data_IF_802591789348
#
_entry.id   IF_802591789348
#
_cell.length_a   1.000
_cell.length_b   1.000
_cell.length_c   1.000
_cell.angle_alpha   90.00
_cell.angle_beta   90.00
_cell.angle_gamma   90.00
#
_symmetry.space_group_name_H-M   'P 1'
#
loop_
_entity.id
_entity.type
_entity.pdbx_description
1 polymer ?
#
# COMPACT_ATOMS: atom_id res chain seq x y z
N UNK A 1 67.84 21.86 -37.91
CA UNK A 1 68.13 23.35 -39.45
C UNK A 1 66.81 23.23 -39.86
N UNK A 2 65.94 24.08 -40.03
CA UNK A 2 64.65 24.49 -41.01
C UNK A 2 64.10 24.17 -42.01
N UNK A 3 63.52 23.23 -42.97
CA UNK A 3 62.89 23.64 -44.34
C UNK A 3 61.64 23.03 -44.36
N UNK A 4 60.23 24.46 -44.56
CA UNK A 4 58.75 24.63 -44.50
C UNK A 4 58.45 23.70 -46.13
N UNK A 5 57.66 23.33 -45.91
CA UNK A 5 55.89 23.71 -46.96
C UNK A 5 56.23 23.67 -48.32
N UNK A 6 55.56 22.85 -48.55
CA UNK A 6 54.19 23.21 -49.51
C UNK A 6 54.24 23.65 -50.93
N UNK A 7 53.73 22.75 -51.62
CA UNK A 7 53.30 23.36 -52.68
C UNK A 7 51.99 22.58 -53.29
N UNK A 8 50.86 22.18 -53.03
CA UNK A 8 49.19 22.53 -53.55
C UNK A 8 49.64 22.00 -54.91
N UNK A 9 48.24 20.95 -54.85
CA UNK A 9 46.80 21.39 -56.08
C UNK A 9 45.65 20.19 -55.88
N UNK A 10 44.58 21.12 -55.44
CA UNK A 10 43.57 20.76 -55.29
C UNK A 10 42.76 19.02 -55.69
N UNK A 11 41.69 18.34 -55.50
CA UNK A 11 40.04 18.60 -55.46
C UNK A 11 39.73 18.74 -54.22
N UNK A 12 38.44 19.41 -53.62
CA UNK A 12 37.55 18.82 -52.62
C UNK A 12 36.44 17.51 -53.24
N UNK A 13 36.34 16.98 -52.62
CA UNK A 13 34.63 16.33 -52.06
C UNK A 13 34.86 15.32 -50.95
N UNK A 14 34.57 16.20 -49.67
CA UNK A 14 33.14 15.50 -48.92
C UNK A 14 32.90 14.45 -48.93
N UNK A 15 32.67 13.36 -48.19
CA UNK A 15 31.76 12.44 -47.81
C UNK A 15 32.38 11.84 -46.49
N UNK A 16 31.59 12.29 -45.57
CA UNK A 16 31.58 11.70 -43.93
C UNK A 16 30.48 10.77 -44.17
N UNK A 17 30.60 9.49 -43.69
CA UNK A 17 29.69 8.64 -42.89
C UNK A 17 30.06 7.95 -41.63
N UNK A 18 29.43 8.53 -40.51
CA UNK A 18 29.89 7.80 -38.72
C UNK A 18 28.95 6.39 -39.20
N UNK A 19 29.78 5.87 -38.18
CA UNK A 19 29.27 4.45 -37.99
C UNK A 19 28.97 4.92 -36.55
N UNK A 20 27.46 4.95 -36.28
CA UNK A 20 26.70 5.32 -34.85
C UNK A 20 26.44 3.78 -34.24
N UNK A 21 27.44 3.60 -33.06
CA UNK A 21 27.04 2.30 -32.03
C UNK A 21 25.48 2.15 -31.71
N UNK A 22 24.52 1.77 -31.77
CA UNK A 22 23.45 1.18 -30.93
C UNK A 22 23.66 0.79 -29.63
N UNK A 23 24.22 1.57 -28.75
CA UNK A 23 23.80 0.96 -27.23
C UNK A 23 22.83 0.94 -26.91
N UNK A 24 21.75 -0.65 -27.05
CA UNK A 24 21.06 -0.76 -26.23
C UNK A 24 20.34 -0.29 -24.80
N UNK A 25 19.83 0.61 -24.44
CA UNK A 25 19.45 0.68 -23.09
C UNK A 25 18.78 -0.31 -22.56
N UNK A 26 19.57 -0.98 -21.79
CA UNK A 26 18.50 -2.33 -21.03
C UNK A 26 18.44 -1.50 -19.86
N UNK A 27 17.29 -0.51 -19.73
CA UNK A 27 16.92 -0.19 -18.64
C UNK A 27 15.97 -1.45 -17.48
N UNK A 28 16.80 -1.32 -16.69
CA UNK A 28 16.32 -2.49 -15.23
C UNK A 28 14.68 -2.30 -15.25
N UNK A 29 14.24 -3.14 -15.92
CA UNK A 29 13.11 -3.00 -15.50
C UNK A 29 12.93 -3.39 -13.58
N UNK A 30 13.01 -2.09 -12.69
CA UNK A 30 13.19 -2.31 -11.35
C UNK A 30 11.19 -3.28 -11.13
N UNK A 31 11.07 -4.29 -10.98
CA UNK A 31 9.73 -5.09 -10.71
C UNK A 31 9.90 -3.87 -9.32
N UNK A 32 8.63 -3.36 -8.90
CA UNK A 32 8.19 -2.59 -7.99
C UNK A 32 7.51 -3.81 -7.13
N UNK A 33 7.71 -3.96 -5.94
CA UNK A 33 7.17 -5.30 -5.43
C UNK A 33 5.67 -4.93 -5.07
N UNK A 34 4.49 -6.05 -5.36
CA UNK A 34 2.91 -5.42 -5.12
C UNK A 34 2.84 -5.62 -4.11
N UNK A 35 3.11 -4.08 -3.18
CA UNK A 35 2.60 -3.44 -2.27
C UNK A 35 1.30 -3.37 -1.52
N UNK A 36 0.85 -3.73 -2.36
CA UNK A 36 -0.79 -3.99 -2.54
C UNK A 36 -1.38 -5.35 -1.92
N UNK A 37 -1.66 -5.17 -0.60
CA UNK A 37 -2.47 -5.31 0.45
C UNK A 37 -3.03 -7.13 -0.11
N UNK A 38 -2.37 -8.10 0.52
CA UNK A 38 -3.16 -9.30 -0.12
C UNK A 38 -3.78 -9.38 0.89
N UNK A 39 -5.69 -9.78 0.93
CA UNK A 39 -6.66 -10.07 1.40
C UNK A 39 -7.42 -11.34 1.11
N UNK A 40 -7.85 -11.97 2.37
CA UNK A 40 -8.33 -13.53 2.11
C UNK A 40 -9.39 -13.38 3.00
N UNK A 41 -10.59 -13.76 3.00
CA UNK A 41 -11.53 -14.17 3.52
C UNK A 41 -12.18 -15.75 3.85
N UNK A 42 -12.50 -16.43 5.14
CA UNK A 42 -13.39 -17.53 5.40
C UNK A 42 -14.32 -16.99 6.06
N UNK A 43 -15.63 -16.58 5.44
CA UNK A 43 -16.74 -16.80 5.85
C UNK A 43 -18.00 -17.98 6.16
N UNK A 44 -17.16 -19.31 6.55
CA UNK A 44 -17.76 -20.46 6.66
C UNK A 44 -18.32 -20.55 7.69
N UNK A 45 -17.79 -20.36 8.83
CA UNK A 45 -17.87 -20.05 10.24
C UNK A 45 -18.92 -18.77 10.56
N UNK A 46 -19.46 -18.21 9.57
CA UNK A 46 -20.32 -17.07 10.25
C UNK A 46 -21.58 -17.49 10.47
N UNK A 47 -22.03 -16.50 11.22
CA UNK A 47 -23.86 -17.14 12.14
C UNK A 47 -24.03 -15.56 13.01
N UNK A 48 -25.39 -15.37 13.10
CA UNK A 48 -26.06 -16.01 12.31
C UNK A 48 -26.66 -16.57 11.05
N UNK A 49 -26.13 -15.30 10.09
CA UNK A 49 -26.60 -15.33 9.06
C UNK A 49 -25.33 -15.86 8.26
N UNK A 50 -25.51 -16.50 6.78
CA UNK A 50 -24.33 -16.69 5.93
C UNK A 50 -23.83 -15.31 4.84
N UNK A 51 -22.66 -14.83 4.57
CA UNK A 51 -22.28 -14.31 3.88
C UNK A 51 -22.39 -14.53 2.51
N UNK A 52 -23.37 -13.59 2.25
CA UNK A 52 -23.63 -14.22 0.37
C UNK A 52 -22.17 -13.32 -0.59
N UNK A 53 -22.31 -14.43 -1.56
CA UNK A 53 -20.91 -13.81 -2.68
C UNK A 53 -20.46 -12.79 -2.99
N UNK A 54 -21.69 -11.97 -3.04
CA UNK A 54 -21.09 -10.80 -3.55
C UNK A 54 -20.80 -9.96 -1.98
N UNK A 55 -21.55 -10.22 -1.37
CA UNK A 55 -20.56 -9.19 0.12
C UNK A 55 -19.45 -9.67 -0.07
N UNK A 56 -19.16 -11.12 0.24
CA UNK A 56 -17.62 -11.15 0.47
C UNK A 56 -17.24 -10.53 -0.05
N UNK A 57 -17.24 -10.38 -1.73
CA UNK A 57 -16.48 -9.55 -2.44
C UNK A 57 -16.26 -8.24 -2.34
N UNK A 58 -17.34 -7.32 -1.78
CA UNK A 58 -17.22 -6.31 -1.54
C UNK A 58 -16.60 -6.14 -0.12
N UNK A 59 -16.33 -6.98 0.62
CA UNK A 59 -15.70 -6.30 2.35
C UNK A 59 -14.38 -7.12 1.75
N UNK A 60 -14.03 -8.30 0.93
CA UNK A 60 -12.59 -8.23 0.21
C UNK A 60 -11.78 -7.10 -0.50
N UNK A 61 -12.81 -6.58 -1.16
CA UNK A 61 -12.33 -4.83 -2.01
C UNK A 61 -12.31 -4.06 -1.13
N UNK A 62 -13.08 -3.80 -0.18
CA UNK A 62 -13.34 -2.71 0.53
C UNK A 62 -12.20 -2.52 1.60
N UNK A 63 -12.62 -3.79 2.22
CA UNK A 63 -10.82 -3.83 3.22
C UNK A 63 -9.44 -3.82 2.69
N UNK A 64 -9.51 -4.31 1.65
CA UNK A 64 -7.95 -3.80 1.05
C UNK A 64 -7.92 -2.16 0.43
N UNK A 65 -8.63 -1.95 0.13
CA UNK A 65 -8.64 -0.26 0.19
C UNK A 65 -8.68 0.49 1.24
N UNK A 66 -9.02 -0.34 2.33
CA UNK A 66 -9.05 0.74 3.59
C UNK A 66 -7.55 0.35 4.18
N UNK A 67 -6.94 -0.76 4.13
CA UNK A 67 -5.18 -0.90 4.37
C UNK A 67 -4.39 0.14 3.00
N UNK A 68 -4.27 -0.17 2.05
CA UNK A 68 -4.12 0.71 0.96
C UNK A 68 -4.11 2.65 1.11
N UNK A 69 -4.93 2.58 1.25
CA UNK A 69 -5.47 4.17 2.20
C UNK A 69 -4.84 4.31 3.38
N UNK A 70 -4.82 3.42 4.43
CA UNK A 70 -3.96 3.77 5.69
C UNK A 70 -2.46 3.68 5.60
N UNK A 71 -1.80 3.26 4.72
CA UNK A 71 -0.34 2.99 4.27
C UNK A 71 -0.26 3.86 3.79
N UNK A 72 -0.70 4.32 2.53
CA UNK A 72 -0.74 6.23 2.23
C UNK A 72 -0.85 6.99 2.72
N UNK A 73 -1.79 7.47 3.74
CA UNK A 73 -1.87 8.06 4.89
C UNK A 73 -1.10 8.17 6.00
N UNK A 74 -0.31 7.00 6.26
CA UNK A 74 0.81 7.08 7.32
C UNK A 74 2.50 7.50 6.92
N UNK A 75 2.36 6.93 5.15
CA UNK A 75 3.53 7.42 4.67
C UNK A 75 3.35 8.88 4.27
N UNK A 76 2.53 9.41 4.28
CA UNK A 76 2.36 11.02 3.26
C UNK A 76 1.85 11.77 4.54
N UNK A 77 1.99 11.43 6.10
CA UNK A 77 1.45 12.03 6.87
C UNK A 77 -0.02 12.84 6.93
N UNK A 78 -1.13 12.19 6.15
CA UNK A 78 -2.17 12.90 5.32
C UNK A 78 -3.53 11.97 5.84
N UNK A 79 -4.11 12.52 6.91
CA UNK A 79 -5.38 12.05 7.30
C UNK A 79 -6.94 12.23 6.55
N UNK A 80 -6.34 12.93 5.20
CA UNK A 80 -7.40 13.07 4.48
C UNK A 80 -7.73 11.27 3.08
N UNK A 81 -6.34 11.34 3.32
CA UNK A 81 -6.50 9.11 2.77
C UNK A 81 -7.37 8.45 3.59
N UNK A 82 -7.93 8.81 5.08
CA UNK A 82 -8.45 7.91 5.99
C UNK A 82 -9.70 7.68 5.53
N UNK A 83 -10.30 9.13 4.87
CA UNK A 83 -11.93 9.28 4.70
C UNK A 83 -12.36 8.17 3.67
N UNK A 84 -13.43 8.31 4.50
CA UNK A 84 -14.72 7.43 3.79
C UNK A 84 -14.59 5.61 3.86
N UNK A 85 -13.19 5.45 4.03
CA UNK A 85 -13.05 3.94 4.74
C UNK A 85 -13.17 3.42 5.83
N UNK A 86 -12.40 4.76 6.70
CA UNK A 86 -13.09 4.59 8.07
C UNK A 86 -13.78 5.47 8.90
N UNK A 87 -14.31 5.36 10.21
CA UNK A 87 -15.54 5.53 10.46
C UNK A 87 -15.64 5.24 12.29
N UNK A 88 -15.85 6.23 13.35
CA UNK A 88 -15.88 5.52 14.33
C UNK A 88 -15.01 6.20 15.23
N UNK A 89 -14.50 4.67 15.83
CA UNK A 89 -13.66 4.79 16.94
C UNK A 89 -12.03 4.59 15.98
N UNK A 90 -12.41 3.38 14.73
CA UNK A 90 -11.33 3.59 13.79
C UNK A 90 -10.46 4.54 13.24
N UNK A 91 -11.78 5.41 12.99
CA UNK A 91 -11.36 6.45 12.02
C UNK A 91 -10.42 7.88 12.81
N UNK A 92 -11.23 7.60 14.42
CA UNK A 92 -10.74 8.91 15.40
C UNK A 92 -8.97 8.19 15.88
N UNK A 93 -8.73 7.36 16.41
CA UNK A 93 -7.46 6.42 16.58
C UNK A 93 -6.67 6.89 15.68
N UNK A 94 -6.91 6.32 14.36
CA UNK A 94 -5.85 6.66 13.11
C UNK A 94 -5.26 7.77 12.83
N UNK A 95 -6.38 8.82 13.24
CA UNK A 95 -6.05 10.05 12.68
C UNK A 95 -5.43 10.82 14.14
N UNK A 96 -5.82 10.44 14.81
CA UNK A 96 -4.58 10.42 15.83
C UNK A 96 -3.01 9.69 16.14
N UNK A 97 -3.34 8.66 15.52
CA UNK A 97 -1.62 8.36 15.27
C UNK A 97 -1.05 9.19 14.17
N UNK A 98 -1.66 9.70 12.70
CA UNK A 98 -1.29 10.40 11.62
C UNK A 98 -1.29 11.30 12.47
N UNK A 99 -1.69 12.65 12.89
CA UNK A 99 -1.65 13.87 13.53
C UNK A 99 -0.59 13.70 14.89
N UNK A 100 -0.30 12.76 15.43
CA UNK A 100 0.94 12.00 16.48
C UNK A 100 2.73 12.30 15.27
N UNK A 101 2.00 11.64 14.35
CA UNK A 101 3.70 11.52 13.23
C UNK A 101 3.49 12.91 13.06
N UNK A 102 3.19 13.99 12.74
CA UNK A 102 2.62 15.26 11.82
C UNK A 102 3.58 16.09 12.64
N UNK A 103 3.51 15.62 14.47
CA UNK A 103 4.04 16.63 15.34
C UNK A 103 5.57 16.13 15.82
N UNK A 104 5.80 14.69 15.53
CA UNK A 104 7.22 14.37 15.37
C UNK A 104 8.12 14.82 14.53
N UNK A 105 7.64 15.18 13.10
CA UNK A 105 8.43 14.46 11.79
C UNK A 105 8.28 13.27 11.19
N UNK A 106 7.65 12.24 11.89
CA UNK A 106 8.16 10.92 11.07
C UNK A 106 7.21 10.41 10.49
N UNK A 107 7.33 9.57 9.83
CA UNK A 107 6.46 8.77 8.81
C UNK A 107 6.51 7.41 9.17
N UNK A 108 5.41 6.62 8.63
CA UNK A 108 5.43 4.90 9.00
C UNK A 108 5.01 4.36 7.56
N UNK A 109 5.19 3.15 7.30
CA UNK A 109 4.77 2.66 6.44
C UNK A 109 4.22 0.79 6.56
N UNK A 110 3.06 0.27 6.07
CA UNK A 110 2.92 -1.14 6.37
C UNK A 110 3.95 -1.61 4.68
N UNK A 111 4.82 -2.63 4.60
CA UNK A 111 5.07 -3.12 3.36
C UNK A 111 4.77 -4.94 3.80
N UNK A 112 4.57 -5.30 2.90
CA UNK A 112 4.38 -6.93 2.20
C UNK A 112 2.83 -7.32 2.95
N UNK A 113 2.01 -6.63 3.36
CA UNK A 113 0.56 -6.95 3.76
C UNK A 113 0.08 -8.22 3.66
N UNK A 114 -0.19 -8.91 4.80
CA UNK A 114 -1.41 -10.15 3.98
C UNK A 114 -2.28 -10.24 5.60
N UNK A 115 -3.64 -10.44 4.78
CA UNK A 115 -4.69 -10.29 5.66
C UNK A 115 -5.44 -11.19 5.76
N UNK A 116 -5.94 -12.75 6.64
CA UNK A 116 -6.50 -14.01 6.76
C UNK A 116 -7.28 -13.38 7.68
N UNK A 117 -8.74 -13.11 6.87
CA UNK A 117 -10.07 -12.62 7.72
C UNK A 117 -10.69 -13.67 8.05
N UNK A 118 -11.45 -13.88 8.84
CA UNK A 118 -12.37 -14.92 9.68
C UNK A 118 -13.96 -14.41 9.68
N UNK A 119 -14.83 -14.37 8.99
CA UNK A 119 -15.88 -13.73 9.37
C UNK A 119 -16.81 -14.66 10.83
N UNK A 120 -16.61 -14.16 11.44
CA UNK A 120 -16.83 -14.79 12.78
C UNK A 120 -18.96 -14.66 13.14
N UNK A 121 -19.29 -13.39 12.75
CA UNK A 121 -20.78 -12.65 13.19
C UNK A 121 -21.10 -12.01 12.20
N UNK A 122 -21.99 -12.23 11.55
CA UNK A 122 -22.67 -11.13 10.42
C UNK A 122 -24.14 -10.99 10.87
N UNK A 123 -24.81 -10.08 11.26
CA UNK A 123 -26.30 -9.51 11.84
C UNK A 123 -27.28 -9.82 11.00
N UNK A 124 -28.67 -10.65 11.50
CA UNK A 124 -29.29 -11.15 10.80
C UNK A 124 -30.27 -10.13 9.70
N UNK A 125 -29.87 -8.91 10.30
CA UNK A 125 -30.68 -7.85 9.26
C UNK A 125 -29.70 -7.02 7.90
N UNK A 126 -28.40 -8.06 8.24
CA UNK A 126 -26.78 -7.72 7.46
C UNK A 126 -26.07 -6.29 7.37
N UNK A 127 -26.69 -5.35 8.70
CA UNK A 127 -26.17 -4.57 8.53
C UNK A 127 -24.73 -4.21 9.54
N UNK A 128 -24.00 -4.86 10.38
CA UNK A 128 -22.86 -5.49 10.98
C UNK A 128 -22.64 -6.85 10.37
N UNK A 129 -21.05 -7.02 10.01
CA UNK A 129 -19.94 -8.11 9.86
C UNK A 129 -18.77 -7.92 10.99
N UNK A 130 -18.74 -8.49 11.83
CA UNK A 130 -17.26 -9.22 12.95
C UNK A 130 -16.11 -9.95 11.76
N UNK A 131 -15.06 -9.48 11.96
CA UNK A 131 -14.28 -10.62 11.24
C UNK A 131 -13.12 -10.07 12.36
N UNK A 132 -12.65 -11.43 12.52
CA UNK A 132 -11.17 -11.95 13.16
C UNK A 132 -9.84 -11.89 12.22
N UNK A 133 -9.00 -10.75 11.43
CA UNK A 133 -7.72 -10.83 11.04
C UNK A 133 -6.78 -10.97 11.70
N UNK A 134 -5.89 -12.63 11.00
CA UNK A 134 -4.48 -12.21 11.52
C UNK A 134 -3.73 -11.39 10.03
N UNK A 135 -3.31 -10.00 10.72
CA UNK A 135 -2.26 -9.44 9.70
C UNK A 135 -1.13 -9.55 9.89
N UNK A 136 -0.43 -10.11 8.75
CA UNK A 136 1.03 -10.01 9.02
C UNK A 136 1.73 -8.93 7.82
N UNK A 137 2.58 -8.03 8.19
CA UNK A 137 3.20 -7.22 7.67
C UNK A 137 4.47 -6.31 8.14
N UNK A 138 5.50 -6.00 7.46
CA UNK A 138 6.77 -5.48 7.90
C UNK A 138 6.03 -3.73 7.87
N UNK A 139 6.83 -3.58 9.26
CA UNK A 139 6.24 -1.83 9.63
C UNK A 139 7.72 -1.41 9.96
N UNK A 140 7.65 -0.23 8.74
CA UNK A 140 9.05 0.75 9.09
C UNK A 140 8.29 2.30 9.68
N UNK A 141 9.20 2.76 10.21
CA UNK A 141 9.20 3.98 10.85
C UNK A 141 10.62 5.01 10.55
N UNK A 142 10.45 5.93 9.51
CA UNK A 142 10.50 7.24 8.92
C UNK A 142 11.31 8.04 9.59
N UNK A 143 12.37 9.03 9.50
CA UNK A 143 12.45 10.11 10.52
C UNK A 143 13.30 10.95 9.23
N UNK A 144 12.64 11.63 7.95
CA UNK A 144 12.85 11.97 6.91
C UNK A 144 12.94 10.93 5.63
N UNK A 145 14.27 10.41 5.40
CA UNK A 145 14.46 9.40 4.34
C UNK A 145 15.06 8.58 4.91
N UNK A 146 15.07 8.70 6.37
CA UNK A 146 16.08 7.58 7.19
C UNK A 146 15.29 6.88 7.85
N UNK A 147 14.88 5.39 7.70
CA UNK A 147 14.56 4.09 8.04
C UNK A 147 15.11 3.94 9.93
N UNK A 148 14.26 4.64 10.60
CA UNK A 148 15.01 4.19 12.04
C UNK A 148 14.09 3.07 12.93
N UNK A 149 13.52 2.48 12.46
CA UNK A 149 12.96 1.22 12.73
C UNK A 149 12.29 0.22 11.71
N UNK A 150 12.33 -0.95 11.73
CA UNK A 150 11.84 -1.76 11.30
C UNK A 150 11.89 -2.98 11.36
N UNK A 151 9.95 -4.01 11.93
CA UNK A 151 9.71 -5.09 12.25
C UNK A 151 8.73 -5.63 11.37
N UNK A 152 9.24 -6.75 11.82
CA UNK A 152 8.37 -7.90 10.86
C UNK A 152 7.02 -8.27 11.92
N UNK A 153 5.89 -8.03 11.96
CA UNK A 153 4.70 -7.80 12.94
C UNK A 153 3.84 -8.74 12.27
N UNK A 154 3.16 -10.27 13.15
CA UNK A 154 2.17 -10.24 13.34
C UNK A 154 0.90 -9.98 14.18
N UNK A 155 -0.22 -9.57 13.87
CA UNK A 155 -1.29 -8.68 14.81
C UNK A 155 -2.46 -9.37 14.55
N UNK A 156 -3.19 -9.57 15.91
CA UNK A 156 -4.40 -10.09 15.66
C UNK A 156 -5.45 -8.58 15.80
N UNK A 157 -6.17 -8.62 15.07
CA UNK A 157 -7.16 -7.61 15.33
C UNK A 157 -9.04 -8.39 15.15
N UNK A 158 -9.90 -7.58 15.69
CA UNK A 158 -11.24 -7.63 15.61
C UNK A 158 -11.66 -6.65 15.08
N UNK A 159 -12.46 -6.75 13.68
CA UNK A 159 -12.73 -5.97 13.08
C UNK A 159 -14.16 -5.26 12.79
N UNK A 160 -15.13 -5.15 13.40
CA UNK A 160 -16.39 -4.57 12.71
C UNK A 160 -16.30 -3.30 11.18
N UNK A 161 -17.42 -4.16 10.63
CA UNK A 161 -17.40 -3.68 9.68
C UNK A 161 -19.13 -3.44 9.16
N UNK A 162 -19.45 -2.11 8.64
CA UNK A 162 -20.37 -1.62 8.46
C UNK A 162 -20.96 -1.01 6.93
N UNK A 163 -22.27 -1.51 6.01
CA UNK A 163 -22.41 -1.08 5.09
C UNK A 163 -22.74 0.56 4.62
N UNK A 164 -21.87 0.92 4.25
CA UNK A 164 -22.31 2.67 4.20
C UNK A 164 -22.54 2.60 2.88
N UNK A 165 -22.83 4.24 2.19
CA UNK A 165 -23.43 4.59 1.02
C UNK A 165 -23.09 3.27 -0.48
N UNK A 166 -21.73 3.03 -0.45
CA UNK A 166 -21.56 2.24 -1.44
C UNK A 166 -20.58 1.52 -1.77
N UNK A 167 -20.20 1.43 0.05
CA UNK A 167 -18.85 0.70 0.32
C UNK A 167 -19.13 -0.35 1.63
N UNK A 168 -17.96 -0.84 2.19
CA UNK A 168 -18.24 -1.44 3.58
C UNK A 168 -17.28 -0.90 4.13
N UNK A 169 -16.91 -0.37 5.36
CA UNK A 169 -16.70 0.57 6.26
C UNK A 169 -16.28 0.39 7.41
N UNK A 170 -14.92 -0.02 8.01
CA UNK A 170 -14.28 -0.26 9.43
C UNK A 170 -14.61 1.16 10.40
N UNK A 171 -15.59 0.42 11.26
CA UNK A 171 -16.18 1.05 12.66
C UNK A 171 -14.65 0.87 13.87
N UNK A 172 -14.15 -0.37 13.73
CA UNK A 172 -13.46 -0.74 14.72
C UNK A 172 -12.73 -1.62 13.98
N UNK A 173 -11.04 -1.16 14.74
CA UNK A 173 -9.92 -1.90 14.32
C UNK A 173 -9.14 -2.20 15.53
N UNK A 174 -9.30 -2.84 16.25
CA UNK A 174 -8.78 -3.30 17.61
C UNK A 174 -7.69 -4.57 17.72
N UNK A 175 -6.60 -4.18 17.68
CA UNK A 175 -5.57 -5.37 18.29
C UNK A 175 -6.22 -6.02 19.31
N UNK A 176 -5.68 -7.33 19.49
CA UNK A 176 -5.63 -8.25 20.39
C UNK A 176 -4.68 -9.17 20.43
N UNK A 177 -4.58 -9.87 21.71
CA UNK A 177 -3.10 -10.67 21.82
C UNK A 177 -3.34 -12.04 21.25
N UNK A 178 -4.91 -12.39 20.76
CA UNK A 178 -4.95 -13.83 20.06
C UNK A 178 -6.87 -13.62 20.11
N UNK A 179 -7.21 -14.80 19.23
CA UNK A 179 -8.35 -14.64 19.17
C UNK A 179 -9.08 -15.55 19.78
#
# INVERSE_FOLDING_TARGET
>A
MKQDYSYMKHHVRMRVSAMILLALLSSPTLFAADNAPQVTLDASKTSPRSVEALTQRAIVRDYKFAWTNLDAAMESNSAGLLNSLFAGTANDSLRGTVSSQQRTGMTSRYLNQRHKLEAVFYAPVGDVIELHDTAEYDFEIHDGDKTIHNEHAIVHYVVLMTPGADRWVIRQLQAVPQF
#
